data_IF_528467587213
#
_entry.id   IF_528467587213
#
_cell.length_a   1.000
_cell.length_b   1.000
_cell.length_c   1.000
_cell.angle_alpha   90.00
_cell.angle_beta   90.00
_cell.angle_gamma   90.00
#
_symmetry.space_group_name_H-M   'P 1'
#
loop_
_entity.id
_entity.type
_entity.pdbx_description
1 polymer ?
#
# COMPACT_ATOMS: atom_id res chain seq x y z
N UNK A 1 20.52 -25.24 -72.18
CA UNK A 1 21.70 -24.20 -71.88
C UNK A 1 20.62 -23.00 -72.53
N UNK A 2 20.37 -22.18 -71.48
CA UNK A 2 20.93 -21.13 -70.52
C UNK A 2 19.59 -20.20 -70.03
N UNK A 3 18.87 -20.84 -68.77
CA UNK A 3 19.46 -20.30 -67.48
C UNK A 3 19.31 -18.91 -67.25
N UNK A 4 17.89 -18.57 -66.96
CA UNK A 4 17.45 -17.47 -66.31
C UNK A 4 17.71 -17.13 -65.11
N UNK A 5 18.35 -15.94 -64.92
CA UNK A 5 18.74 -15.25 -63.41
C UNK A 5 18.35 -13.59 -63.36
N UNK A 6 17.00 -13.35 -62.68
CA UNK A 6 16.53 -12.64 -62.18
C UNK A 6 17.25 -12.61 -60.58
N UNK A 7 18.33 -11.76 -59.54
CA UNK A 7 18.11 -11.42 -58.10
C UNK A 7 18.62 -9.89 -58.12
N UNK A 8 17.69 -9.86 -57.01
CA UNK A 8 17.89 -8.58 -56.41
C UNK A 8 18.77 -8.07 -55.20
N UNK A 9 19.79 -7.16 -55.67
CA UNK A 9 20.65 -6.74 -54.83
C UNK A 9 20.06 -5.09 -53.63
N UNK A 10 20.10 -5.44 -52.87
CA UNK A 10 20.06 -4.74 -51.87
C UNK A 10 19.95 -3.62 -51.24
N UNK A 11 18.74 -2.80 -50.37
CA UNK A 11 18.79 -1.52 -50.38
C UNK A 11 19.66 -1.30 -48.70
N UNK A 12 20.42 -0.71 -48.16
CA UNK A 12 20.87 -0.49 -47.00
C UNK A 12 19.69 -0.30 -45.86
N UNK A 13 20.77 -1.22 -45.25
CA UNK A 13 19.76 -1.07 -43.67
C UNK A 13 20.49 -0.63 -42.26
N UNK A 14 20.43 0.98 -42.21
CA UNK A 14 20.99 1.59 -40.95
C UNK A 14 20.79 1.34 -39.63
N UNK A 15 21.40 0.81 -39.24
CA UNK A 15 21.24 0.10 -37.93
C UNK A 15 21.77 1.08 -36.98
N UNK A 16 20.87 1.87 -36.72
CA UNK A 16 20.52 3.04 -35.32
C UNK A 16 20.62 2.40 -34.57
N UNK A 17 21.97 2.86 -33.87
CA UNK A 17 22.67 2.64 -32.47
C UNK A 17 21.27 2.85 -31.37
N UNK A 18 20.65 1.86 -30.54
CA UNK A 18 20.02 2.09 -29.51
C UNK A 18 20.03 1.89 -28.70
N UNK A 19 20.83 3.37 -27.92
CA UNK A 19 21.38 2.82 -26.72
C UNK A 19 20.35 2.39 -25.32
N UNK A 20 20.65 1.20 -25.02
CA UNK A 20 19.66 0.90 -24.05
C UNK A 20 20.20 1.94 -22.85
N UNK A 21 19.05 2.40 -22.08
CA UNK A 21 19.78 2.96 -20.75
C UNK A 21 19.20 1.65 -19.92
N UNK A 22 20.68 1.30 -18.98
CA UNK A 22 20.33 0.85 -18.01
C UNK A 22 18.92 0.81 -16.69
N UNK A 23 18.42 0.45 -16.55
CA UNK A 23 17.46 0.80 -15.62
C UNK A 23 18.08 0.91 -14.55
N UNK A 24 18.52 2.70 -14.36
CA UNK A 24 18.86 3.02 -12.91
C UNK A 24 18.42 2.63 -11.66
N UNK A 25 19.42 1.73 -11.20
CA UNK A 25 19.24 1.81 -9.42
C UNK A 25 19.67 2.67 -8.62
N UNK A 26 18.08 3.44 -8.29
CA UNK A 26 17.85 4.35 -7.13
C UNK A 26 17.15 5.52 -7.39
N UNK A 27 15.65 5.32 -7.19
CA UNK A 27 14.78 6.21 -6.84
C UNK A 27 15.51 7.54 -5.87
N UNK A 28 15.93 9.09 -6.12
CA UNK A 28 16.01 10.05 -5.58
C UNK A 28 14.79 10.33 -4.45
N UNK A 29 14.99 11.51 -4.00
CA UNK A 29 13.50 11.63 -3.11
C UNK A 29 13.14 12.38 -4.13
N UNK A 30 11.66 12.06 -3.28
CA UNK A 30 10.27 11.73 -3.70
C UNK A 30 10.16 13.54 -4.08
N UNK A 31 9.83 13.89 -5.34
CA UNK A 31 10.28 15.81 -5.47
C UNK A 31 8.11 16.44 -5.29
N UNK A 32 7.56 15.09 -5.15
CA UNK A 32 6.32 15.85 -4.81
C UNK A 32 5.95 16.49 -3.16
N UNK A 33 5.32 17.65 -2.91
CA UNK A 33 5.35 18.23 -1.25
C UNK A 33 4.26 17.57 -1.15
N UNK A 34 3.24 16.77 -1.64
CA UNK A 34 2.41 15.97 -1.03
C UNK A 34 1.96 14.66 -2.01
N UNK A 35 1.03 13.42 -1.70
CA UNK A 35 0.62 12.83 -2.38
C UNK A 35 -0.33 12.88 -3.26
N UNK A 36 -1.21 14.53 -2.80
CA UNK A 36 -2.23 14.41 -3.96
C UNK A 36 -0.94 15.09 -4.80
N UNK A 37 -0.19 15.52 -4.44
CA UNK A 37 0.69 16.28 -6.29
C UNK A 37 1.69 15.07 -6.80
N UNK A 38 1.49 13.84 -6.41
CA UNK A 38 2.32 12.97 -6.62
C UNK A 38 1.27 12.28 -7.63
N UNK A 39 0.24 12.34 -7.32
CA UNK A 39 -1.15 11.96 -7.84
C UNK A 39 -1.57 12.38 -9.51
N UNK A 40 -1.39 13.90 -8.59
CA UNK A 40 -1.54 14.59 -10.13
C UNK A 40 -0.98 15.30 -11.05
N UNK A 41 0.22 15.13 -10.67
CA UNK A 41 1.60 15.15 -11.56
C UNK A 41 1.87 14.16 -13.03
N UNK A 42 0.92 13.47 -13.25
CA UNK A 42 0.52 12.55 -14.75
C UNK A 42 1.76 11.83 -14.92
N UNK A 43 2.14 11.02 -14.07
CA UNK A 43 3.15 10.46 -14.28
C UNK A 43 3.16 8.68 -13.85
N UNK A 44 3.57 7.87 -13.88
CA UNK A 44 3.36 6.49 -13.25
C UNK A 44 4.35 6.45 -12.25
N UNK A 45 3.88 6.20 -11.16
CA UNK A 45 4.31 5.99 -10.17
C UNK A 45 3.98 4.26 -9.17
N UNK A 46 5.05 4.44 -8.54
CA UNK A 46 5.26 2.28 -8.01
C UNK A 46 4.65 2.47 -6.40
N UNK A 47 3.96 1.92 -6.41
CA UNK A 47 3.56 1.66 -4.64
C UNK A 47 4.60 0.23 -4.25
N UNK A 48 4.08 -0.05 -3.60
CA UNK A 48 5.40 -1.36 -2.44
C UNK A 48 4.50 -2.34 -3.50
N UNK A 49 4.53 -3.09 -2.02
CA UNK A 49 4.04 -5.27 -2.29
C UNK A 49 3.41 -5.54 -1.20
N UNK A 50 3.32 -6.99 -1.44
CA UNK A 50 2.83 -7.53 -0.02
C UNK A 50 3.48 -8.21 1.20
N UNK A 51 3.09 -7.20 1.88
CA UNK A 51 3.32 -6.93 3.16
C UNK A 51 3.56 -8.75 4.18
N UNK A 52 2.23 -9.35 3.78
CA UNK A 52 2.01 -10.41 4.48
C UNK A 52 2.85 -11.24 3.99
N UNK A 53 3.05 -11.41 2.47
CA UNK A 53 4.17 -12.80 2.09
C UNK A 53 5.82 -11.96 2.33
N UNK A 54 6.29 -10.99 2.52
CA UNK A 54 6.91 -10.70 2.65
C UNK A 54 7.24 -10.96 4.51
N UNK A 55 6.71 -10.61 4.92
CA UNK A 55 6.94 -11.17 6.45
C UNK A 55 6.41 -12.73 6.87
N UNK A 56 6.25 -13.18 5.71
CA UNK A 56 6.18 -15.04 5.97
C UNK A 56 7.19 -15.37 5.41
N UNK A 57 7.93 -14.56 4.32
CA UNK A 57 9.44 -15.30 3.84
C UNK A 57 10.14 -15.02 4.86
N UNK A 58 10.18 -14.27 5.81
CA UNK A 58 11.24 -13.75 7.09
C UNK A 58 10.44 -14.51 8.50
N UNK A 59 9.96 -15.75 8.40
CA UNK A 59 9.64 -16.93 9.17
C UNK A 59 8.65 -16.19 10.15
N UNK A 60 7.52 -15.23 9.79
CA UNK A 60 6.35 -14.97 10.55
C UNK A 60 5.19 -15.83 9.71
N UNK A 61 4.70 -16.95 10.67
CA UNK A 61 3.74 -17.99 10.34
C UNK A 61 2.00 -17.42 9.67
N UNK A 62 1.25 -17.21 9.80
CA UNK A 62 0.06 -16.80 9.60
C UNK A 62 -0.67 -17.19 10.69
N UNK A 63 -0.24 -17.46 11.77
CA UNK A 63 -0.88 -18.29 13.05
C UNK A 63 -0.74 -17.01 13.84
N UNK A 64 -0.12 -15.86 13.71
CA UNK A 64 -0.03 -14.88 14.79
C UNK A 64 -0.71 -13.79 13.93
N UNK A 65 -1.05 -12.28 14.39
CA UNK A 65 -1.66 -10.83 13.94
C UNK A 65 -0.48 -10.16 13.64
N UNK A 66 -0.22 -10.14 12.07
CA UNK A 66 0.23 -9.09 11.54
C UNK A 66 0.31 -7.61 11.48
N UNK A 67 -0.59 -7.15 11.76
CA UNK A 67 -0.91 -6.06 12.42
C UNK A 67 -0.43 -5.49 13.76
N UNK A 68 -0.09 -6.61 14.81
CA UNK A 68 0.64 -6.51 16.29
C UNK A 68 1.87 -6.43 15.66
N UNK A 69 2.44 -6.77 14.77
CA UNK A 69 3.84 -6.71 14.27
C UNK A 69 4.60 -4.96 14.79
N UNK A 70 3.52 -3.97 14.51
CA UNK A 70 3.92 -2.81 14.38
C UNK A 70 4.49 -2.56 15.60
N UNK A 71 3.93 -3.03 16.61
CA UNK A 71 4.32 -2.87 18.34
C UNK A 71 5.23 -3.97 18.67
N UNK A 72 4.74 -5.34 18.37
CA UNK A 72 5.88 -6.24 18.77
C UNK A 72 7.31 -6.51 18.52
N UNK A 73 7.20 -6.35 17.24
CA UNK A 73 8.63 -6.30 16.43
C UNK A 73 8.53 -5.99 15.29
N UNK A 74 8.93 -4.26 15.43
CA UNK A 74 8.80 -2.69 14.54
C UNK A 74 9.51 -2.99 13.93
N UNK A 75 10.95 -3.21 14.01
CA UNK A 75 12.36 -3.59 13.30
C UNK A 75 12.07 -4.52 12.19
N UNK A 76 11.29 -5.46 12.45
CA UNK A 76 10.83 -6.68 11.34
C UNK A 76 9.51 -5.85 10.35
N UNK A 77 9.16 -5.24 10.58
CA UNK A 77 8.40 -4.29 9.32
C UNK A 77 9.23 -3.13 9.00
N UNK A 78 9.67 -2.48 9.79
CA UNK A 78 10.79 -1.51 9.08
C UNK A 78 11.77 -1.93 8.22
N UNK A 79 12.08 -3.23 8.29
CA UNK A 79 13.23 -3.79 7.53
C UNK A 79 11.96 -3.82 6.36
N UNK A 80 10.66 -4.52 5.63
CA UNK A 80 9.83 -4.94 5.23
C UNK A 80 10.03 -3.11 4.52
N UNK A 81 9.42 -2.45 4.40
CA UNK A 81 9.07 -0.69 4.15
C UNK A 81 10.74 -0.69 3.82
N UNK A 82 11.84 -0.78 4.15
CA UNK A 82 13.00 -0.25 3.77
C UNK A 82 13.41 -0.98 2.77
N UNK A 83 13.24 -2.41 2.43
CA UNK A 83 13.10 -3.43 1.38
C UNK A 83 12.25 -2.83 -0.12
N UNK A 84 11.48 -2.14 0.35
CA UNK A 84 10.33 -1.51 -0.91
C UNK A 84 10.80 -0.61 -1.18
N UNK A 85 11.54 0.20 -0.26
CA UNK A 85 11.83 1.41 -0.79
C UNK A 85 13.18 1.81 -1.36
N UNK A 86 13.99 0.53 -1.26
CA UNK A 86 15.33 0.25 -2.16
C UNK A 86 14.76 -0.04 -3.03
N UNK A 87 13.70 -0.96 -3.70
CA UNK A 87 13.23 -1.61 -4.95
C UNK A 87 12.17 -0.65 -5.50
N UNK A 88 12.70 0.92 -4.81
CA UNK A 88 11.79 1.75 -6.22
C UNK A 88 10.46 2.42 -5.40
N UNK A 89 10.05 1.89 -4.79
CA UNK A 89 8.40 2.38 -3.89
C UNK A 89 8.58 3.83 -3.75
N UNK A 90 7.79 4.41 -4.21
CA UNK A 90 7.24 5.95 -3.81
C UNK A 90 6.34 6.06 -3.14
N UNK A 91 5.18 4.90 -2.59
CA UNK A 91 4.29 5.17 -1.96
C UNK A 91 4.16 3.73 -0.82
N UNK A 92 4.69 3.64 0.06
CA UNK A 92 4.83 2.47 1.03
C UNK A 92 3.04 2.32 1.45
N UNK A 93 2.16 1.04 1.81
CA UNK A 93 1.25 1.26 2.36
C UNK A 93 1.61 0.93 4.01
N UNK A 94 0.83 1.18 4.81
CA UNK A 94 0.90 0.70 6.36
C UNK A 94 1.04 -0.75 6.57
N UNK A 95 1.40 -1.65 7.83
CA UNK A 95 1.47 -2.77 7.56
C UNK A 95 -0.18 -2.81 8.74
N UNK A 96 -1.70 -1.89 8.11
CA UNK A 96 -2.61 -2.07 8.89
C UNK A 96 -4.02 -2.63 8.01
N UNK A 97 -3.76 -3.57 7.00
CA UNK A 97 -4.90 -4.25 6.38
C UNK A 97 -5.82 -4.73 7.36
N UNK A 98 -5.34 -5.49 8.08
CA UNK A 98 -6.12 -6.06 9.26
C UNK A 98 -6.36 -5.23 10.59
N UNK A 99 -5.82 -4.28 10.87
CA UNK A 99 -5.86 -3.39 12.22
C UNK A 99 -7.38 -2.92 12.32
N UNK A 100 -8.53 -3.73 12.13
CA UNK A 100 -9.61 -2.99 12.35
C UNK A 100 -10.06 -3.95 13.63
N UNK A 101 -11.03 -2.83 14.63
CA UNK A 101 -11.52 -3.46 15.68
C UNK A 101 -12.08 -5.26 15.86
N UNK A 102 -12.72 -5.30 14.67
CA UNK A 102 -13.46 -6.34 13.94
C UNK A 102 -12.52 -7.68 13.86
N UNK A 103 -11.28 -7.17 12.98
CA UNK A 103 -10.14 -8.42 12.52
C UNK A 103 -9.52 -8.93 13.86
N UNK A 104 -9.12 -7.72 14.57
CA UNK A 104 -8.32 -7.55 15.79
C UNK A 104 -8.73 -8.42 17.33
N UNK A 105 -10.28 -8.32 17.32
CA UNK A 105 -10.87 -8.85 18.50
C UNK A 105 -10.61 -10.53 18.68
N UNK A 106 -10.49 -11.03 16.94
CA UNK A 106 -10.02 -12.55 17.32
C UNK A 106 -8.22 -12.78 18.08
N UNK A 107 -7.90 -11.74 18.03
CA UNK A 107 -6.40 -11.93 18.56
C UNK A 107 -6.69 -11.22 19.99
N UNK A 108 -7.78 -10.80 20.65
CA UNK A 108 -8.27 -9.55 21.65
C UNK A 108 -6.84 -8.44 22.09
N UNK A 109 -7.03 -8.09 21.00
CA UNK A 109 -6.74 -6.87 20.49
C UNK A 109 -7.46 -5.71 20.29
N UNK A 110 -8.69 -5.78 20.20
CA UNK A 110 -9.24 -5.25 19.32
C UNK A 110 -9.51 -3.51 20.62
N UNK A 111 -9.27 -3.51 21.68
CA UNK A 111 -9.04 -2.29 22.47
C UNK A 111 -7.76 -1.14 21.75
N UNK A 112 -6.69 -2.18 20.95
CA UNK A 112 -5.81 -1.33 21.14
C UNK A 112 -5.99 -0.96 19.22
N UNK A 113 -7.18 -0.92 18.66
CA UNK A 113 -6.84 -0.43 17.65
C UNK A 113 -6.24 0.85 17.34
N UNK A 114 -6.57 1.92 17.72
CA UNK A 114 -5.85 2.91 17.18
C UNK A 114 -4.47 3.05 17.64
N UNK A 115 -3.65 2.78 18.74
CA UNK A 115 -2.39 2.05 19.03
C UNK A 115 -1.29 1.95 18.09
N UNK A 116 -2.35 0.76 16.85
CA UNK A 116 -1.42 -0.36 16.27
C UNK A 116 -1.28 0.28 14.90
N UNK A 117 -2.41 1.02 14.42
CA UNK A 117 -2.30 2.02 13.64
C UNK A 117 -1.62 3.18 13.35
N UNK A 118 -1.20 3.25 15.26
CA UNK A 118 -0.65 4.75 14.83
C UNK A 118 0.73 4.22 14.64
N UNK A 119 1.23 3.40 15.36
CA UNK A 119 2.66 2.43 15.51
C UNK A 119 3.13 2.31 14.17
N UNK A 120 2.10 1.49 13.09
CA UNK A 120 2.20 1.35 12.06
C UNK A 120 2.77 2.55 10.62
N UNK A 121 2.43 3.29 11.35
CA UNK A 121 2.42 4.50 10.28
C UNK A 121 3.66 5.37 10.78
N UNK A 122 3.75 5.62 12.16
CA UNK A 122 5.35 5.67 12.33
C UNK A 122 6.22 5.12 12.02
N UNK A 123 6.34 3.84 11.67
CA UNK A 123 7.01 2.37 10.94
C UNK A 123 7.66 2.70 10.08
N UNK A 124 6.59 2.88 9.21
CA UNK A 124 6.44 3.12 7.49
C UNK A 124 7.12 4.09 7.27
N UNK A 125 6.68 5.61 8.20
CA UNK A 125 6.98 7.03 8.49
C UNK A 125 8.70 6.99 8.35
N UNK A 126 9.10 6.34 8.85
CA UNK A 126 10.29 5.83 9.91
C UNK A 126 11.48 5.21 8.87
N UNK A 127 10.27 4.69 8.25
CA UNK A 127 11.36 3.73 6.70
C UNK A 127 11.58 4.43 5.59
N UNK A 128 10.44 5.01 4.95
CA UNK A 128 10.15 6.39 4.23
C UNK A 128 11.37 6.82 3.90
N UNK A 129 11.96 7.59 5.42
CA UNK A 129 12.87 8.60 5.29
C UNK A 129 12.54 9.78 4.37
N UNK A 130 11.45 10.69 3.79
CA UNK A 130 11.40 11.03 2.97
C UNK A 130 11.97 10.98 1.29
N UNK A 131 11.49 9.53 0.86
CA UNK A 131 11.53 8.91 -0.14
C UNK A 131 10.85 8.39 -0.82
N UNK A 132 9.60 8.24 0.17
CA UNK A 132 8.21 7.68 -0.07
C UNK A 132 7.34 8.34 0.63
N UNK A 133 5.68 8.22 0.22
CA UNK A 133 4.98 8.90 0.53
C UNK A 133 3.96 7.67 1.56
N UNK A 134 3.21 7.85 2.78
CA UNK A 134 3.06 6.29 3.44
C UNK A 134 1.48 6.52 3.49
N UNK A 135 1.03 5.82 2.65
CA UNK A 135 -0.78 5.64 2.71
C UNK A 135 -1.34 4.36 3.83
N UNK A 136 -2.23 5.15 4.17
CA UNK A 136 -3.12 4.55 5.43
C UNK A 136 -3.48 2.90 4.53
N UNK A 137 -3.04 1.62 4.88
CA UNK A 137 -4.03 0.43 3.93
C UNK A 137 -4.95 0.34 5.37
N UNK A 138 -6.35 0.15 4.67
CA UNK A 138 -7.38 -0.72 5.12
C UNK A 138 -8.37 -1.43 4.34
N UNK A 139 -8.13 -2.72 5.15
CA UNK A 139 -9.11 -3.98 4.58
C UNK A 139 -10.22 -3.94 4.94
N UNK A 140 -11.26 -4.96 4.16
CA UNK A 140 -12.64 -4.55 4.89
C UNK A 140 -12.61 -5.39 6.38
N UNK A 141 -13.51 -5.32 6.95
CA UNK A 141 -13.96 -5.71 8.80
C UNK A 141 -14.09 -7.42 8.68
N UNK A 142 -14.56 -7.66 7.22
CA UNK A 142 -14.84 -9.34 7.22
C UNK A 142 -15.76 -9.92 7.72
N UNK A 143 -16.67 -8.73 7.31
CA UNK A 143 -18.71 -9.17 8.34
C UNK A 143 -19.21 -8.44 7.30
N UNK A 144 -20.65 -9.16 7.60
CA UNK A 144 -21.69 -8.49 6.43
C UNK A 144 -22.35 -7.46 7.30
N UNK A 145 -22.57 -5.82 6.52
CA UNK A 145 -23.31 -5.14 6.68
C UNK A 145 -24.40 -5.43 6.24
N UNK A 146 -25.78 -4.03 7.13
CA UNK A 146 -27.22 -4.17 6.74
C UNK A 146 -27.37 -4.29 5.60
N UNK A 147 -28.15 -4.78 4.41
CA UNK A 147 -28.79 -5.63 5.33
C UNK A 147 -28.99 -7.06 5.29
N UNK A 148 -27.76 -7.49 5.01
CA UNK A 148 -26.88 -8.87 4.35
C UNK A 148 -26.19 -9.36 6.30
N UNK A 149 -26.26 -8.64 6.96
CA UNK A 149 -25.52 -8.81 8.39
C UNK A 149 -26.24 -8.04 9.45
N UNK A 150 -26.08 -7.95 10.31
CA UNK A 150 -26.35 -7.70 11.67
C UNK A 150 -26.09 -5.67 12.35
N UNK A 151 -24.92 -5.99 11.56
CA UNK A 151 -24.13 -4.24 11.72
C UNK A 151 -24.55 -3.09 10.82
N UNK A 152 -25.30 -2.03 11.21
CA UNK A 152 -25.60 -0.96 10.83
C UNK A 152 -23.97 -0.52 10.19
N UNK A 153 -24.69 0.06 9.01
CA UNK A 153 -23.43 1.09 8.21
C UNK A 153 -23.05 2.04 9.03
N UNK A 154 -23.90 2.44 10.18
CA UNK A 154 -22.71 3.76 10.88
C UNK A 154 -22.09 2.72 11.71
N UNK A 155 -22.54 1.48 12.51
CA UNK A 155 -21.69 1.06 13.44
C UNK A 155 -20.54 0.53 12.52
N UNK A 156 -20.63 0.26 11.15
CA UNK A 156 -19.39 -0.29 10.46
C UNK A 156 -18.37 1.23 10.18
N UNK A 157 -18.94 2.50 9.78
CA UNK A 157 -18.59 3.86 9.83
C UNK A 157 -17.61 3.90 11.66
N UNK A 158 -18.41 4.00 11.98
CA UNK A 158 -17.33 4.06 13.69
C UNK A 158 -16.28 2.91 13.87
N UNK A 159 -16.13 1.67 13.26
CA UNK A 159 -15.70 0.59 13.48
C UNK A 159 -14.47 0.80 12.46
N UNK A 160 -14.78 1.50 11.24
CA UNK A 160 -13.31 2.22 10.26
C UNK A 160 -12.63 3.15 10.94
N UNK A 161 -13.90 4.31 11.29
CA UNK A 161 -13.27 5.38 12.15
C UNK A 161 -12.22 5.21 13.46
N UNK A 162 -11.88 3.95 13.92
CA UNK A 162 -10.93 3.85 14.55
C UNK A 162 -9.53 3.41 14.25
N UNK A 163 -9.70 3.02 13.27
CA UNK A 163 -8.63 2.96 12.02
C UNK A 163 -8.05 3.77 11.77
N UNK A 164 -8.64 5.16 11.53
CA UNK A 164 -8.44 5.97 10.71
C UNK A 164 -7.93 7.27 11.49
N UNK A 165 -8.76 7.59 12.94
CA UNK A 165 -7.93 8.27 13.95
C UNK A 165 -6.75 7.54 14.42
N UNK A 166 -6.29 6.25 14.30
CA UNK A 166 -4.77 5.85 15.02
C UNK A 166 -4.15 6.25 13.69
N UNK A 167 -4.30 6.22 12.40
CA UNK A 167 -3.81 6.25 10.69
C UNK A 167 -3.26 7.65 10.58
N UNK A 168 -4.08 8.53 11.07
CA UNK A 168 -3.73 10.39 11.28
C UNK A 168 -2.92 10.39 12.41
N UNK A 169 -3.18 9.98 13.24
CA UNK A 169 -2.02 10.39 14.40
C UNK A 169 -0.88 10.01 14.61
N UNK A 170 -0.72 9.10 13.57
CA UNK A 170 0.67 8.23 13.19
C UNK A 170 1.10 8.93 11.86
N UNK A 171 0.26 10.33 11.37
CA UNK A 171 0.59 10.78 9.98
C UNK A 171 0.50 9.79 8.72
N UNK A 172 -0.22 9.66 8.62
CA UNK A 172 0.14 9.01 7.41
C UNK A 172 -0.27 10.21 6.31
N UNK A 173 -0.18 10.13 5.19
CA UNK A 173 0.01 10.82 3.94
C UNK A 173 -1.34 10.91 3.23
N UNK A 174 -2.32 9.68 2.90
CA UNK A 174 -3.28 9.31 2.38
C UNK A 174 -3.90 8.01 3.17
N UNK A 175 -5.00 7.10 2.27
CA UNK A 175 -4.92 6.13 2.41
C UNK A 175 -5.64 5.51 1.37
N UNK A 176 -5.70 3.98 1.49
CA UNK A 176 -5.87 2.48 0.57
C UNK A 176 -6.63 2.18 0.70
N UNK A 177 -7.97 2.07 0.38
CA UNK A 177 -8.83 1.63 0.57
C UNK A 177 -9.00 0.16 -0.12
N UNK A 178 -8.75 -1.16 0.37
CA UNK A 178 -8.30 -2.14 -0.29
C UNK A 178 -9.18 -3.48 -0.35
N UNK A 179 -9.30 -3.93 -1.25
CA UNK A 179 -9.69 -5.42 -1.33
C UNK A 179 -10.84 -5.71 -0.68
N UNK A 180 -11.82 -4.74 -0.80
CA UNK A 180 -13.34 -4.82 -0.38
C UNK A 180 -14.01 -5.41 -1.67
N UNK A 181 -14.78 -6.99 -1.26
CA UNK A 181 -15.75 -7.47 -2.40
C UNK A 181 -17.07 -6.39 -2.19
N UNK A 182 -17.85 -5.74 -1.05
CA UNK A 182 -18.78 -5.51 -1.12
C UNK A 182 -18.60 -3.65 -0.98
N UNK A 183 -19.26 -2.87 -2.10
CA UNK A 183 -19.71 -1.48 -2.29
C UNK A 183 -20.36 -0.62 -0.91
N UNK A 184 -20.80 -1.22 -0.09
CA UNK A 184 -21.64 -0.68 1.44
C UNK A 184 -20.63 -0.56 1.92
N UNK A 185 -19.90 -1.24 2.30
CA UNK A 185 -18.69 -1.61 3.06
C UNK A 185 -17.74 -0.80 3.01
N UNK A 186 -17.21 -0.86 1.63
CA UNK A 186 -16.02 0.24 1.03
C UNK A 186 -16.69 1.76 1.19
N UNK A 187 -17.73 2.15 1.04
CA UNK A 187 -18.83 3.46 1.00
C UNK A 187 -18.81 3.71 2.66
N UNK A 188 -18.52 2.78 3.47
CA UNK A 188 -18.49 3.03 4.95
C UNK A 188 -17.15 3.45 5.34
N UNK A 189 -16.58 2.54 5.07
CA UNK A 189 -14.59 2.86 5.11
C UNK A 189 -14.36 4.47 4.91
N UNK A 190 -14.96 4.76 3.36
CA UNK A 190 -14.66 6.09 2.57
C UNK A 190 -15.38 7.01 3.64
N UNK A 191 -16.44 6.82 4.32
CA UNK A 191 -17.43 7.71 4.77
C UNK A 191 -16.62 8.32 6.44
N UNK A 192 -16.28 7.07 7.02
CA UNK A 192 -15.22 6.78 7.96
C UNK A 192 -13.74 7.90 7.97
N UNK A 193 -13.06 7.62 7.06
CA UNK A 193 -11.88 8.29 5.84
C UNK A 193 -12.22 10.08 6.04
N UNK A 194 -13.45 10.55 5.13
CA UNK A 194 -13.76 11.65 5.34
C UNK A 194 -14.10 12.05 6.42
N UNK A 195 -14.83 11.73 6.86
CA UNK A 195 -15.30 12.40 8.50
C UNK A 195 -13.78 12.44 9.33
N UNK A 196 -12.85 12.24 9.00
CA UNK A 196 -11.76 12.37 9.93
C UNK A 196 -10.29 12.86 9.22
N UNK A 197 -10.35 13.02 7.90
CA UNK A 197 -9.38 13.41 7.03
C UNK A 197 -9.59 13.69 5.97
N UNK A 198 -8.69 14.85 5.48
CA UNK A 198 -8.91 15.62 4.07
C UNK A 198 -7.93 14.91 3.08
N UNK A 199 -6.93 14.26 3.41
CA UNK A 199 -5.82 13.31 2.87
C UNK A 199 -6.80 12.68 1.93
N UNK A 200 -6.08 12.25 0.54
CA UNK A 200 -6.03 11.98 -0.78
C UNK A 200 -6.74 10.25 0.02
#
# INVERSE_FOLDING_TARGET
>A
MSGGGEDAGERGNDLGNAGGREPGVGGGPVSAASLRDLIDDGRVHVLDGGMGTLLYSRGVFVNVCYDELNVSRPDLVRAAHVDYVRAGAEVLETNTFGANPVKLSSYGLAERTEELNRAAAEVARGAADGRAFVAGAMGPLGIRIEPWGPTSRVDAEDLFGRQVDGLVEGGVDGFVLETFSDITELQAALAAVRARSDLP
#
